data_IF_569779308598
#
_entry.id   IF_569779308598
#
_cell.length_a   1.000
_cell.length_b   1.000
_cell.length_c   1.000
_cell.angle_alpha   90.00
_cell.angle_beta   90.00
_cell.angle_gamma   90.00
#
_symmetry.space_group_name_H-M   'P 1'
#
loop_
_entity.id
_entity.type
_entity.pdbx_description
1 polymer ?
#
# COMPACT_ATOMS: atom_id res chain seq x y z
N UNK A 1 53.59 12.91 -4.58
CA UNK A 1 53.20 11.77 -4.88
C UNK A 1 52.74 11.37 -3.33
N UNK A 2 51.46 10.86 -2.78
CA UNK A 2 51.21 10.42 -1.64
C UNK A 2 49.69 10.05 -2.25
N UNK A 3 49.29 9.01 -2.53
CA UNK A 3 47.78 8.15 -3.25
C UNK A 3 47.81 7.34 -1.80
N UNK A 4 47.08 7.91 -1.12
CA UNK A 4 46.15 6.39 -0.49
C UNK A 4 45.05 6.76 0.48
N UNK A 5 43.87 5.91 -0.11
CA UNK A 5 42.31 5.95 0.85
C UNK A 5 41.72 6.85 1.13
N UNK A 6 40.40 7.14 0.22
CA UNK A 6 39.52 7.89 0.72
C UNK A 6 38.49 7.06 -0.05
N UNK A 7 38.63 5.28 0.20
CA UNK A 7 37.59 4.72 -0.81
C UNK A 7 36.65 3.65 0.57
N UNK A 8 36.78 4.08 1.52
CA UNK A 8 35.94 3.08 2.73
C UNK A 8 34.48 3.82 2.94
N UNK A 9 33.94 5.41 2.60
CA UNK A 9 33.19 5.67 3.00
C UNK A 9 31.73 5.25 1.64
N UNK A 10 31.65 4.38 0.70
CA UNK A 10 30.78 4.29 -0.16
C UNK A 10 30.15 2.85 0.07
N UNK A 11 30.39 2.44 1.28
CA UNK A 11 29.12 1.52 1.83
C UNK A 11 28.25 1.60 1.91
N UNK A 12 27.46 0.65 0.50
CA UNK A 12 25.70 0.94 0.10
C UNK A 12 24.69 0.94 0.86
N UNK A 13 24.36 2.62 1.18
CA UNK A 13 22.92 2.51 1.67
C UNK A 13 22.31 1.53 -0.04
N UNK A 14 22.30 0.01 0.26
CA UNK A 14 21.27 -0.11 -0.82
C UNK A 14 20.06 0.06 -0.56
N UNK A 15 19.04 0.88 -0.53
CA UNK A 15 17.67 1.09 -0.26
C UNK A 15 16.97 0.12 -1.18
N UNK A 16 16.74 -0.93 -0.58
CA UNK A 16 15.88 -1.74 -1.36
C UNK A 16 14.31 -0.99 -1.78
N UNK A 17 14.41 -1.11 -2.72
CA UNK A 17 13.19 -0.31 -3.45
C UNK A 17 11.94 -1.16 -3.07
N UNK A 18 11.40 -1.00 -2.18
CA UNK A 18 10.00 -1.26 -2.11
C UNK A 18 9.02 -0.92 -3.40
N UNK A 19 8.56 -1.09 -4.21
CA UNK A 19 7.75 -1.14 -5.16
C UNK A 19 6.71 -1.37 -5.11
N UNK A 20 5.40 -0.45 -4.97
CA UNK A 20 4.14 -0.88 -4.70
C UNK A 20 3.17 -1.71 -6.40
N UNK A 21 3.30 -2.73 -5.87
CA UNK A 21 2.57 -3.04 -7.21
C UNK A 21 0.92 -3.40 -6.93
N UNK A 22 0.21 -2.63 -8.14
CA UNK A 22 -1.23 -2.69 -8.25
C UNK A 22 -1.84 -4.15 -8.43
N UNK A 23 -3.07 -4.04 -7.76
CA UNK A 23 -3.24 -5.53 -7.59
C UNK A 23 -5.10 -5.36 -7.82
N UNK A 24 -5.43 -6.46 -8.20
CA UNK A 24 -6.72 -6.81 -9.03
C UNK A 24 -8.02 -6.96 -7.59
N UNK A 25 -7.14 -7.64 -6.42
CA UNK A 25 -8.02 -8.21 -5.71
C UNK A 25 -7.20 -8.80 -4.76
N UNK A 26 -7.45 -8.86 -3.12
CA UNK A 26 -6.98 -9.73 -2.27
C UNK A 26 -7.65 -11.06 -1.88
N UNK A 27 -7.41 -11.98 -2.02
CA UNK A 27 -7.94 -13.20 -1.60
C UNK A 27 -7.19 -13.91 -0.48
N UNK A 28 -8.96 -14.11 0.11
CA UNK A 28 -8.48 -14.93 1.86
C UNK A 28 -8.90 -16.42 1.24
N UNK A 29 -8.71 -16.85 2.29
CA UNK A 29 -9.49 -18.60 2.51
C UNK A 29 -10.41 -18.87 1.48
N UNK A 30 -11.66 -18.12 1.72
CA UNK A 30 -12.71 -18.37 1.72
C UNK A 30 -13.78 -17.11 0.60
N UNK A 31 -13.00 -15.94 0.64
CA UNK A 31 -13.50 -14.77 0.29
C UNK A 31 -12.40 -13.79 -0.88
N UNK A 32 -13.10 -13.03 -1.46
CA UNK A 32 -12.63 -11.96 -2.16
C UNK A 32 -12.85 -10.82 -2.02
N UNK A 33 -11.59 -9.76 -1.58
CA UNK A 33 -11.78 -8.13 -1.70
C UNK A 33 -11.54 -8.04 -3.29
N UNK A 34 -12.15 -7.19 -3.78
CA UNK A 34 -11.99 -6.09 -5.27
C UNK A 34 -12.26 -4.83 -5.14
N UNK A 35 -11.97 -4.10 -6.11
CA UNK A 35 -12.83 -2.86 -6.91
C UNK A 35 -14.06 -2.59 -6.59
N UNK A 36 -14.96 -1.33 -5.61
CA UNK A 36 -15.98 -1.49 -5.48
C UNK A 36 -16.15 -1.82 -4.35
N UNK A 37 -15.92 -2.92 -3.55
CA UNK A 37 -16.28 -3.54 -2.29
C UNK A 37 -16.58 -2.36 -1.50
N UNK A 38 -17.50 -2.85 -0.39
CA UNK A 38 -18.25 -1.53 0.63
C UNK A 38 -16.98 -1.28 1.82
N UNK A 39 -16.44 -0.59 2.33
CA UNK A 39 -15.48 -0.73 3.40
C UNK A 39 -15.97 -1.61 4.71
N UNK A 40 -17.12 -1.92 4.81
CA UNK A 40 -18.00 -2.75 5.55
C UNK A 40 -17.84 -4.26 5.01
N UNK A 41 -17.79 -4.71 3.91
CA UNK A 41 -17.75 -5.83 3.11
C UNK A 41 -15.95 -6.06 3.41
N UNK A 42 -14.90 -5.18 2.91
CA UNK A 42 -13.40 -5.71 2.76
C UNK A 42 -13.34 -5.72 4.54
N UNK A 43 -14.11 -5.01 5.29
CA UNK A 43 -13.69 -5.24 6.73
C UNK A 43 -14.32 -6.14 7.34
N UNK A 44 -15.53 -7.02 7.00
CA UNK A 44 -15.77 -8.62 7.65
C UNK A 44 -14.74 -9.45 6.54
N UNK A 45 -14.63 -9.68 5.66
CA UNK A 45 -13.48 -10.24 4.51
C UNK A 45 -11.81 -9.82 5.13
N UNK A 46 -10.91 -9.25 5.29
CA UNK A 46 -10.27 -9.06 5.99
C UNK A 46 -9.91 -8.77 7.26
N UNK A 47 -11.07 -8.60 7.87
CA UNK A 47 -10.94 -8.05 9.27
C UNK A 47 -10.36 -6.88 9.83
N UNK A 48 -9.32 -7.13 11.42
CA UNK A 48 -9.31 -5.82 11.55
C UNK A 48 -7.57 -5.15 10.54
N UNK A 49 -7.60 -4.03 10.49
CA UNK A 49 -6.00 -3.42 9.63
C UNK A 49 -5.30 -3.13 11.14
N UNK A 50 -4.41 -3.64 10.07
CA UNK A 50 -3.06 -3.66 11.11
C UNK A 50 -2.96 -1.66 12.03
N UNK A 51 -3.24 -1.25 10.61
CA UNK A 51 -3.42 0.53 11.16
C UNK A 51 -3.75 0.90 9.92
N UNK A 52 -4.67 2.59 9.71
CA UNK A 52 -5.22 3.13 8.79
C UNK A 52 -4.71 4.81 9.02
N UNK A 53 -4.52 4.91 7.31
CA UNK A 53 -4.22 6.51 7.42
C UNK A 53 -4.91 7.51 6.49
N UNK A 54 -5.47 8.72 7.09
CA UNK A 54 -7.04 9.80 6.19
C UNK A 54 -5.77 10.83 6.17
N UNK A 55 -6.11 11.28 4.51
CA UNK A 55 -5.80 11.99 4.09
C UNK A 55 -6.72 12.92 2.81
N UNK A 56 -5.91 14.13 2.20
CA UNK A 56 -7.23 14.31 1.41
C UNK A 56 -5.99 14.38 -0.48
N UNK A 57 -6.33 13.81 -1.86
CA UNK A 57 -5.68 13.73 -2.68
C UNK A 57 -6.58 14.79 -3.78
N UNK A 58 -6.09 14.89 -4.94
CA UNK A 58 -7.03 15.24 -6.17
C UNK A 58 -6.67 14.33 -7.04
N UNK A 59 -8.21 14.58 -7.59
CA UNK A 59 -7.94 13.71 -9.23
C UNK A 59 -7.18 14.14 -10.24
N UNK A 60 -7.39 13.95 -11.98
CA UNK A 60 -6.85 13.96 -13.16
C UNK A 60 -7.69 15.63 -12.87
N UNK A 61 -8.83 15.34 -13.01
CA UNK A 61 -9.60 16.79 -12.83
C UNK A 61 -9.66 18.14 -11.79
N UNK A 62 -9.01 17.69 -10.45
CA UNK A 62 -8.63 18.83 -9.64
C UNK A 62 -9.41 18.45 -8.71
N UNK A 63 -10.42 17.67 -8.54
CA UNK A 63 -11.68 17.13 -7.48
C UNK A 63 -10.71 16.82 -6.60
N UNK A 64 -11.25 17.51 -5.34
CA UNK A 64 -10.51 16.90 -4.01
C UNK A 64 -11.58 15.33 -3.43
N UNK A 65 -10.47 14.44 -3.77
CA UNK A 65 -10.77 13.19 -2.68
C UNK A 65 -10.71 13.25 -1.21
N UNK A 66 -11.36 12.60 -0.68
CA UNK A 66 -10.65 12.20 0.72
C UNK A 66 -10.84 10.37 0.72
N UNK A 67 -9.27 10.08 1.48
CA UNK A 67 -9.12 8.86 1.15
C UNK A 67 -9.06 8.19 2.58
N UNK A 68 -9.09 6.76 2.10
CA UNK A 68 -8.35 6.17 3.90
C UNK A 68 -8.02 4.87 3.20
N UNK A 69 -6.25 5.07 3.08
CA UNK A 69 -5.85 3.97 3.37
C UNK A 69 -6.38 2.51 4.27
N UNK A 70 -6.25 1.50 4.05
CA UNK A 70 -5.95 0.38 5.09
C UNK A 70 -4.95 -0.53 4.78
N UNK A 71 -3.84 -0.78 5.97
CA UNK A 71 -2.60 -1.58 5.72
C UNK A 71 -3.06 -3.05 6.60
N UNK A 72 -2.58 -4.22 6.26
CA UNK A 72 -2.28 -5.61 6.38
C UNK A 72 -1.35 -6.16 5.85
N UNK A 73 -0.92 -7.60 6.39
CA UNK A 73 0.00 -8.30 6.03
C UNK A 73 -0.64 -9.51 6.05
N UNK A 74 -0.62 -9.90 4.55
CA UNK A 74 -1.23 -11.00 4.28
C UNK A 74 -0.34 -12.01 3.81
N UNK A 75 0.26 -13.13 3.99
CA UNK A 75 1.14 -13.70 3.28
C UNK A 75 2.52 -13.42 3.20
N UNK A 76 2.71 -12.58 4.33
CA UNK A 76 4.06 -11.80 4.16
C UNK A 76 4.42 -10.90 3.20
N UNK A 77 2.85 -10.59 2.48
CA UNK A 77 3.04 -9.25 1.33
C UNK A 77 1.99 -8.06 2.14
N UNK A 78 2.39 -6.94 2.45
CA UNK A 78 1.91 -5.31 2.74
C UNK A 78 1.51 -5.23 1.58
N UNK A 79 -0.25 -5.26 2.06
CA UNK A 79 -1.40 -4.75 1.47
C UNK A 79 -1.80 -3.46 1.89
N UNK A 80 -1.95 -2.22 1.07
CA UNK A 80 -2.78 -1.19 1.07
C UNK A 80 -3.96 -1.20 0.44
N UNK A 81 -4.52 -0.79 0.76
CA UNK A 81 -6.00 -0.78 0.23
C UNK A 81 -6.97 0.49 0.53
N UNK A 82 -7.01 1.10 -0.66
CA UNK A 82 -7.69 2.59 -0.52
C UNK A 82 -8.69 2.57 -0.64
N UNK A 83 -9.67 3.34 0.05
CA UNK A 83 -10.76 4.06 0.33
C UNK A 83 -11.31 5.48 -0.04
N UNK A 84 -12.36 5.38 -1.19
CA UNK A 84 -13.00 6.58 -1.25
C UNK A 84 -14.39 6.37 -1.78
N UNK A 85 -15.38 7.40 -1.08
CA UNK A 85 -16.58 7.41 -1.17
C UNK A 85 -16.99 6.45 -0.48
N UNK A 86 -16.32 5.59 0.58
CA UNK A 86 -16.72 4.48 1.35
C UNK A 86 -16.74 3.10 0.62
N UNK A 87 -16.00 2.68 -0.28
CA UNK A 87 -15.64 1.80 -1.24
C UNK A 87 -14.31 1.63 -1.96
N UNK A 88 -13.74 0.27 -1.98
CA UNK A 88 -12.69 0.37 -2.58
C UNK A 88 -11.86 0.46 -4.15
N UNK A 89 -11.58 1.94 -3.74
CA UNK A 89 -10.96 2.21 -4.50
C UNK A 89 -8.99 1.99 -5.69
N UNK A 90 -8.78 1.19 -4.52
CA UNK A 90 -7.42 0.33 -4.90
C UNK A 90 -6.63 0.08 -4.05
N UNK A 91 -6.46 -0.88 -4.63
CA UNK A 91 -5.22 -2.57 -3.94
C UNK A 91 -3.81 -2.42 -4.33
N UNK A 92 -2.97 -2.07 -3.60
CA UNK A 92 -2.12 -2.25 -3.55
C UNK A 92 -0.81 -3.31 -2.89
N UNK A 93 0.16 -3.85 -3.30
CA UNK A 93 0.97 -4.48 -2.23
C UNK A 93 2.29 -4.40 -2.19
N UNK A 94 3.40 -4.76 -1.70
CA UNK A 94 4.76 -4.39 -0.93
C UNK A 94 5.14 -5.80 -0.67
N UNK A 95 6.27 -6.03 -1.05
CA UNK A 95 7.27 -7.25 -0.82
C UNK A 95 8.26 -7.12 0.18
#
# INVERSE_FOLDING_TARGET
MKKILFISLLLGFTTVSAYAVDARSIRTSTELVTYDDSVGSMLSKLGRPESKNEYTSRDSRGKLMFLTDYYYTIDKLKYTVTIWEGKVFRIQWER
#
